data_IF_969196424364
#
_entry.id   IF_969196424364
#
_cell.length_a   1.000
_cell.length_b   1.000
_cell.length_c   1.000
_cell.angle_alpha   90.00
_cell.angle_beta   90.00
_cell.angle_gamma   90.00
#
_symmetry.space_group_name_H-M   'P 1'
#
loop_
_entity.id
_entity.type
_entity.pdbx_description
1 polymer ?
#
# COMPACT_ATOMS: atom_id res chain seq x y z
N UNK A 1 -1.65 10.41 16.20
CA UNK A 1 -2.89 10.01 15.42
C UNK A 1 -2.78 8.62 15.51
N UNK A 2 -4.32 8.54 15.42
CA UNK A 2 -4.84 7.11 16.03
C UNK A 2 -4.45 6.23 14.55
N UNK A 3 -4.15 4.96 14.52
CA UNK A 3 -3.78 3.90 13.35
C UNK A 3 -5.07 3.90 12.42
N UNK A 4 -4.73 4.45 11.12
CA UNK A 4 -5.57 4.14 10.08
C UNK A 4 -5.66 3.23 9.09
N UNK A 5 -6.99 2.06 9.17
CA UNK A 5 -6.89 1.33 8.29
C UNK A 5 -8.02 2.18 6.70
N UNK A 6 -6.69 1.90 5.77
CA UNK A 6 -7.36 3.20 4.28
C UNK A 6 -8.55 2.28 3.31
N UNK A 7 -9.41 3.26 3.23
CA UNK A 7 -10.18 3.00 1.90
C UNK A 7 -9.77 3.26 1.02
N UNK A 8 -9.85 2.21 0.11
CA UNK A 8 -9.68 1.80 -1.21
C UNK A 8 -10.58 1.09 -2.56
N UNK A 9 -10.75 1.25 -3.67
CA UNK A 9 -11.69 0.65 -4.71
C UNK A 9 -10.46 -0.45 -5.33
N UNK A 10 -10.89 -1.14 -6.21
CA UNK A 10 -9.72 -2.03 -7.14
C UNK A 10 -10.77 -3.23 -7.56
N UNK A 11 -9.59 -3.78 -8.61
CA UNK A 11 -10.10 -4.84 -9.29
C UNK A 11 -9.50 -6.13 -8.24
N UNK A 12 -10.40 -7.34 -8.41
CA UNK A 12 -10.02 -8.56 -7.46
C UNK A 12 -10.73 -9.32 -8.19
N UNK A 13 -9.93 -10.39 -8.94
CA UNK A 13 -10.35 -11.84 -9.27
C UNK A 13 -11.05 -11.12 -10.86
N UNK A 14 -10.96 -10.20 -11.21
CA UNK A 14 -11.25 -9.77 -12.42
C UNK A 14 -12.25 -9.18 -12.26
N UNK A 15 -12.48 -9.28 -10.90
CA UNK A 15 -13.96 -7.66 -11.12
C UNK A 15 -13.74 -6.71 -10.00
N UNK A 16 -14.61 -5.52 -10.56
CA UNK A 16 -14.29 -4.49 -9.86
C UNK A 16 -14.87 -4.59 -8.48
N UNK A 17 -14.16 -3.80 -7.64
CA UNK A 17 -14.87 -3.97 -5.96
C UNK A 17 -14.54 -2.34 -5.85
N UNK A 18 -15.69 -1.37 -5.36
CA UNK A 18 -15.98 -0.02 -4.94
C UNK A 18 -15.18 -0.03 -3.91
N UNK A 19 -15.11 -1.44 -2.78
CA UNK A 19 -14.97 -0.75 -1.59
C UNK A 19 -14.33 -2.34 -0.84
N UNK A 20 -12.81 -1.96 -1.50
CA UNK A 20 -11.55 -2.98 -0.55
C UNK A 20 -11.08 -2.75 0.72
N UNK A 21 -10.38 -1.75 0.79
CA UNK A 21 -9.77 -0.77 1.83
C UNK A 21 -8.32 -2.32 2.29
N UNK A 22 -8.06 -1.76 3.26
CA UNK A 22 -6.77 -2.69 4.44
C UNK A 22 -7.72 -3.39 4.88
N UNK A 23 -8.07 -4.63 4.31
CA UNK A 23 -8.59 -5.56 5.34
C UNK A 23 -7.30 -6.61 6.58
N UNK A 24 -6.18 -5.69 6.22
CA UNK A 24 -5.17 -6.44 7.18
C UNK A 24 -4.09 -5.63 7.70
N UNK A 25 -4.40 -4.05 7.24
CA UNK A 25 -3.17 -3.18 7.39
C UNK A 25 -3.28 -2.20 8.06
N UNK A 26 -2.74 -1.67 8.81
CA UNK A 26 -3.05 0.11 9.53
C UNK A 26 -2.05 1.03 9.43
N UNK A 27 -2.68 1.88 8.74
CA UNK A 27 -1.11 3.21 8.70
C UNK A 27 -1.07 3.80 10.21
N UNK A 28 -0.09 3.72 10.57
CA UNK A 28 0.56 4.15 12.17
C UNK A 28 0.64 5.66 11.76
N UNK A 29 1.36 6.40 10.92
CA UNK A 29 1.46 7.81 10.81
C UNK A 29 2.71 7.82 9.75
N UNK A 30 3.10 9.13 9.93
CA UNK A 30 4.40 9.44 8.86
C UNK A 30 5.35 9.52 10.05
N UNK A 31 6.82 9.65 9.65
CA UNK A 31 7.72 9.71 9.92
C UNK A 31 9.14 10.72 8.82
N UNK A 32 9.75 11.67 9.29
CA UNK A 32 10.92 12.07 8.25
C UNK A 32 12.14 11.35 8.17
N UNK A 33 12.55 10.74 6.85
CA UNK A 33 13.52 9.97 7.32
C UNK A 33 14.82 10.72 7.25
N UNK A 34 16.39 9.84 7.50
CA UNK A 34 17.75 10.86 7.63
C UNK A 34 17.77 12.10 6.74
N UNK A 35 16.71 11.59 5.46
CA UNK A 35 17.15 12.94 4.68
C UNK A 35 16.29 13.99 4.46
N UNK A 36 15.15 13.83 5.48
CA UNK A 36 14.08 14.90 5.62
C UNK A 36 12.75 14.29 4.74
N UNK A 37 12.71 12.98 4.15
CA UNK A 37 11.77 12.95 3.43
C UNK A 37 10.67 12.51 4.21
N UNK A 38 9.57 12.56 3.58
CA UNK A 38 8.18 12.00 4.27
C UNK A 38 8.08 10.57 4.16
N UNK A 39 8.17 9.83 4.64
CA UNK A 39 8.07 8.27 4.82
C UNK A 39 6.46 7.44 5.64
N UNK A 40 5.55 7.16 5.22
CA UNK A 40 4.58 6.57 5.82
C UNK A 40 5.40 5.15 6.38
N UNK A 41 4.61 4.69 7.74
CA UNK A 41 4.84 3.62 8.59
C UNK A 41 3.03 2.57 8.42
N UNK A 42 3.52 1.80 8.03
CA UNK A 42 2.19 0.69 7.80
C UNK A 42 2.41 -0.78 8.67
N UNK A 43 1.42 -1.35 9.12
CA UNK A 43 1.89 -2.88 9.62
C UNK A 43 0.59 -3.63 8.69
N UNK A 44 1.11 -4.80 8.59
CA UNK A 44 0.45 -5.61 7.83
C UNK A 44 0.67 -6.88 8.43
N UNK A 45 -0.31 -7.52 8.74
CA UNK A 45 -1.62 -8.80 9.65
C UNK A 45 -1.10 -8.68 11.07
N UNK A 46 -1.46 -7.64 11.65
CA UNK A 46 -1.48 -6.99 12.83
C UNK A 46 -2.79 -7.01 13.95
N UNK A 47 -3.97 -7.21 12.82
CA UNK A 47 -5.16 -7.95 13.70
C UNK A 47 -6.33 -7.03 12.18
N UNK A 48 -7.31 -7.23 13.06
CA UNK A 48 -8.68 -6.47 12.07
C UNK A 48 -8.89 -5.24 11.72
N UNK A 49 -9.50 -4.84 10.75
CA UNK A 49 -9.83 -3.78 10.47
C UNK A 49 -11.05 -3.46 10.07
N UNK A 50 -11.76 -2.48 9.58
CA UNK A 50 -13.76 -2.56 9.53
C UNK A 50 -12.99 -2.79 7.84
N UNK A 51 -12.20 -2.98 7.35
CA UNK A 51 -12.09 -3.67 5.87
C UNK A 51 -12.09 -5.11 6.11
N UNK A 52 -11.83 -5.77 7.01
CA UNK A 52 -11.28 -7.20 7.27
C UNK A 52 -12.28 -8.58 6.32
N UNK A 53 -13.27 -8.15 6.38
CA UNK A 53 -14.78 -9.18 5.62
C UNK A 53 -15.13 -9.64 6.07
N UNK A 54 -14.86 -10.32 7.52
CA UNK A 54 -15.25 -11.52 8.22
C UNK A 54 -13.75 -12.20 8.67
N UNK A 55 -12.53 -11.69 7.90
CA UNK A 55 -11.18 -12.09 8.28
C UNK A 55 -10.87 -11.71 9.66
N UNK A 56 -9.80 -12.66 10.07
CA UNK A 56 -9.37 -12.13 11.25
C UNK A 56 -7.98 -10.85 11.18
N UNK A 57 -7.58 -10.95 10.11
CA UNK A 57 -6.66 -9.55 9.74
C UNK A 57 -5.07 -9.64 10.13
N UNK A 58 -5.25 -11.02 10.10
CA UNK A 58 -3.92 -11.42 10.42
C UNK A 58 -3.40 -12.20 9.76
N UNK A 59 -1.86 -11.74 9.46
CA UNK A 59 -0.74 -13.05 8.42
C UNK A 59 -0.16 -14.05 8.94
N UNK A 60 0.37 -14.68 8.23
CA UNK A 60 1.37 -15.82 8.83
C UNK A 60 2.75 -15.26 8.05
N UNK A 61 3.65 -16.71 9.00
CA UNK A 61 5.24 -15.80 8.87
C UNK A 61 5.78 -15.90 7.61
N UNK A 62 5.11 -17.10 6.35
CA UNK A 62 5.46 -17.14 5.24
C UNK A 62 5.10 -16.09 4.26
N UNK A 63 4.26 -15.83 4.27
CA UNK A 63 4.16 -14.39 3.52
C UNK A 63 4.67 -13.41 3.66
N UNK A 64 4.64 -13.33 5.16
CA UNK A 64 5.14 -11.76 5.37
C UNK A 64 6.61 -12.07 5.22
N UNK A 65 7.70 -13.40 5.45
CA UNK A 65 9.05 -13.50 4.76
C UNK A 65 9.14 -13.37 3.16
N UNK A 66 8.09 -13.67 2.73
CA UNK A 66 7.97 -13.55 1.07
C UNK A 66 7.80 -11.65 0.60
N UNK A 67 7.28 -10.98 1.51
CA UNK A 67 7.15 -9.52 1.02
C UNK A 67 8.08 -8.97 1.42
N UNK A 68 8.72 -9.51 2.93
CA UNK A 68 10.09 -8.50 3.18
C UNK A 68 11.22 -8.92 1.98
N UNK A 69 11.67 -10.45 1.65
CA UNK A 69 12.35 -10.58 1.13
C UNK A 69 12.40 -10.27 -0.13
N UNK A 70 10.88 -10.24 -1.38
CA UNK A 70 11.07 -9.48 -2.45
C UNK A 70 11.19 -8.19 -2.66
N UNK A 71 10.30 -7.42 -2.29
CA UNK A 71 10.55 -5.52 -1.71
C UNK A 71 11.79 -5.33 -1.36
N UNK A 72 12.92 -6.39 -0.90
CA UNK A 72 13.99 -5.75 -0.64
C UNK A 72 14.97 -6.06 -1.63
N UNK A 73 14.47 -7.09 -2.50
CA UNK A 73 15.21 -7.80 -3.47
C UNK A 73 14.62 -6.55 -4.78
N UNK A 74 13.99 -5.75 -5.00
CA UNK A 74 13.28 -5.20 -5.96
C UNK A 74 13.94 -3.62 -5.66
N UNK A 75 14.07 -3.73 -4.43
CA UNK A 75 15.11 -1.95 -4.02
C UNK A 75 16.26 -2.55 -4.50
N UNK A 76 17.15 -3.45 -4.35
CA UNK A 76 18.24 -3.79 -4.38
C UNK A 76 18.54 -4.08 -6.06
N UNK A 77 17.65 -4.00 -6.69
CA UNK A 77 17.68 -4.23 -8.02
C UNK A 77 17.51 -2.71 -8.78
N UNK A 78 17.51 -1.71 -7.72
CA UNK A 78 17.04 -0.37 -8.32
C UNK A 78 15.47 0.03 -8.66
N UNK A 79 14.82 -1.01 -8.55
CA UNK A 79 13.03 -1.00 -8.34
C UNK A 79 12.43 -0.48 -7.38
N UNK A 80 11.66 0.81 -7.99
CA UNK A 80 11.03 1.36 -6.82
C UNK A 80 9.77 0.26 -6.27
N UNK A 81 9.85 0.29 -5.17
CA UNK A 81 8.92 -0.73 -4.16
C UNK A 81 8.77 0.35 -2.58
N UNK A 82 7.93 -0.74 -2.17
CA UNK A 82 7.49 -0.62 -0.67
C UNK A 82 8.72 -0.93 -0.01
N UNK A 83 9.22 -0.62 1.10
CA UNK A 83 10.30 -1.13 1.88
C UNK A 83 9.51 -1.91 2.87
N UNK A 84 10.09 -2.83 3.47
CA UNK A 84 10.22 -3.70 4.72
C UNK A 84 11.16 -3.65 6.17
N UNK A 85 10.79 -2.67 6.94
CA UNK A 85 11.63 -2.27 8.09
C UNK A 85 11.96 -3.62 9.04
N UNK A 86 10.45 -4.24 9.48
CA UNK A 86 10.64 -5.86 10.03
C UNK A 86 9.52 -6.45 10.15
N UNK A 87 10.00 -7.51 10.30
CA UNK A 87 9.38 -9.10 9.66
C UNK A 87 9.52 -9.35 11.46
N UNK A 88 8.06 -9.33 12.39
CA UNK A 88 8.15 -9.86 13.71
C UNK A 88 7.10 -11.32 13.99
N UNK A 89 7.89 -12.25 14.39
CA UNK A 89 6.72 -13.59 14.74
C UNK A 89 5.48 -12.72 15.88
N UNK A 90 4.47 -12.81 15.80
CA UNK A 90 3.69 -12.38 16.93
C UNK A 90 3.99 -13.32 17.74
N UNK A 91 3.90 -14.45 18.35
CA UNK A 91 4.00 -15.55 19.35
C UNK A 91 2.78 -16.38 19.10
N UNK A 92 2.03 -15.96 18.58
CA UNK A 92 0.63 -16.59 18.41
C UNK A 92 0.30 -17.43 16.97
N UNK A 93 -0.32 -18.38 16.80
CA UNK A 93 -1.01 -19.08 15.70
C UNK A 93 -2.23 -18.58 14.91
N UNK A 94 -2.03 -19.00 13.59
CA UNK A 94 -3.10 -18.13 12.71
C UNK A 94 -3.25 -19.38 12.09
N UNK A 95 -4.90 -19.51 12.28
CA UNK A 95 -5.07 -20.47 11.78
C UNK A 95 -5.74 -20.15 9.97
N UNK A 96 -5.69 -21.26 9.31
CA UNK A 96 -5.72 -21.39 7.68
C UNK A 96 -6.62 -22.83 7.32
N UNK A 97 -5.43 -23.32 6.66
CA UNK A 97 -6.14 -24.97 6.49
C UNK A 97 -5.49 -25.74 7.87
N UNK A 98 -4.20 -25.49 8.38
CA UNK A 98 -3.21 -25.69 9.63
C UNK A 98 -3.13 -24.34 10.27
N UNK A 99 -2.83 -24.37 11.61
CA UNK A 99 -2.42 -23.43 12.43
C UNK A 99 -0.67 -23.36 11.82
N UNK A 100 -0.21 -21.61 12.12
CA UNK A 100 0.55 -21.54 11.75
C UNK A 100 0.99 -20.03 12.03
N UNK A 101 2.34 -20.29 12.51
CA UNK A 101 2.92 -19.01 13.28
C UNK A 101 2.50 -17.96 12.32
N UNK A 102 2.04 -16.86 13.41
CA UNK A 102 1.47 -15.49 12.91
C UNK A 102 2.88 -14.67 12.61
N UNK A 103 2.53 -13.99 11.96
CA UNK A 103 3.32 -12.47 11.96
C UNK A 103 3.40 -11.17 11.45
N UNK A 104 4.05 -10.39 11.63
CA UNK A 104 3.56 -9.15 10.98
C UNK A 104 4.44 -7.96 10.73
N UNK A 105 4.44 -7.44 9.47
CA UNK A 105 5.62 -6.66 8.90
C UNK A 105 4.85 -5.31 8.81
N UNK A 106 6.01 -4.53 9.23
CA UNK A 106 6.31 -3.20 9.00
C UNK A 106 6.86 -3.05 8.11
N UNK A 107 5.75 -2.38 6.83
CA UNK A 107 6.16 -1.27 5.62
C UNK A 107 6.97 -0.15 5.90
N UNK A 108 7.55 0.27 5.01
CA UNK A 108 7.79 1.91 4.72
C UNK A 108 7.66 2.22 3.39
N UNK A 109 6.75 3.75 2.90
CA UNK A 109 6.95 3.96 1.42
C UNK A 109 6.88 5.40 1.90
N UNK A 110 7.31 5.58 0.54
CA UNK A 110 7.17 7.38 0.24
C UNK A 110 4.98 7.67 0.56
N UNK A 111 4.22 6.73 0.19
CA UNK A 111 2.79 6.89 0.79
C UNK A 111 1.94 5.78 0.70
N UNK A 112 1.05 5.00 0.95
CA UNK A 112 0.84 4.08 1.04
C UNK A 112 -1.13 4.56 -0.15
N UNK A 113 -0.69 6.03 -0.75
CA UNK A 113 -2.45 6.17 -1.54
C UNK A 113 -2.12 5.23 -2.58
N UNK A 114 -2.92 4.45 -3.30
CA UNK A 114 -3.32 3.45 -4.55
C UNK A 114 -4.27 4.52 -5.37
N UNK A 115 -3.83 3.95 -6.76
CA UNK A 115 -5.20 4.51 -7.64
C UNK A 115 -6.10 4.06 -6.96
N UNK A 116 -6.61 2.73 -6.38
CA UNK A 116 -8.12 2.56 -6.04
C UNK A 116 -8.32 3.83 -4.93
N UNK A 117 -8.13 4.49 -4.36
CA UNK A 117 -8.29 5.67 -3.02
C UNK A 117 -9.16 6.83 -3.91
N UNK A 118 -8.15 6.95 -5.22
CA UNK A 118 -9.22 8.01 -5.95
C UNK A 118 -10.73 7.23 -6.65
N UNK A 119 -10.19 6.17 -7.28
CA UNK A 119 -11.31 5.38 -8.03
C UNK A 119 -12.56 5.30 -6.91
N UNK A 120 -12.72 4.57 -5.53
CA UNK A 120 -13.40 5.03 -4.12
C UNK A 120 -14.39 6.03 -4.21
N UNK A 121 -13.57 6.93 -4.30
CA UNK A 121 -14.48 8.73 -4.36
C UNK A 121 -15.13 9.03 -5.53
N UNK A 122 -14.38 8.77 -6.32
CA UNK A 122 -14.91 8.70 -8.08
C UNK A 122 -16.15 8.30 -8.06
N UNK A 123 -16.14 6.92 -7.86
CA UNK A 123 -17.40 5.96 -7.94
C UNK A 123 -18.13 6.32 -6.86
N UNK A 124 -18.10 7.09 -5.52
CA UNK A 124 -19.04 7.59 -4.79
C UNK A 124 -19.43 8.73 -4.93
N UNK A 125 -18.85 9.46 -6.24
CA UNK A 125 -19.45 10.96 -6.25
C UNK A 125 -19.15 12.13 -5.61
N UNK A 126 -18.40 11.64 -4.53
CA UNK A 126 -17.51 12.52 -3.81
C UNK A 126 -16.24 13.81 -4.16
N UNK A 127 -16.83 14.46 -5.08
CA UNK A 127 -15.73 15.43 -5.85
C UNK A 127 -15.30 16.36 -5.00
N UNK A 128 -16.12 16.74 -3.75
CA UNK A 128 -14.67 17.31 -2.65
C UNK A 128 -13.56 16.47 -2.18
N UNK A 129 -13.39 15.22 -1.99
CA UNK A 129 -13.04 14.48 -1.13
C UNK A 129 -11.97 14.23 -2.39
N UNK A 130 -12.11 13.77 -3.88
CA UNK A 130 -11.27 13.98 -5.00
C UNK A 130 -10.56 14.66 -5.06
N UNK A 131 -11.13 15.84 -4.85
CA UNK A 131 -10.24 17.08 -5.15
C UNK A 131 -9.20 17.61 -4.23
N UNK A 132 -9.37 17.27 -2.94
CA UNK A 132 -8.75 17.26 -1.69
C UNK A 132 -7.19 16.21 -2.05
N UNK A 133 -7.77 14.86 -2.24
CA UNK A 133 -6.87 13.80 -2.53
C UNK A 133 -6.17 14.27 -3.66
N UNK A 134 -6.47 14.64 -4.86
CA UNK A 134 -5.63 15.00 -5.73
C UNK A 134 -4.76 16.37 -5.43
N UNK A 135 -5.01 17.41 -4.95
CA UNK A 135 -4.34 18.22 -4.26
C UNK A 135 -3.04 17.54 -3.54
N UNK A 136 -3.17 17.24 -2.82
CA UNK A 136 -2.95 16.43 -1.62
C UNK A 136 -1.64 15.25 -1.97
N UNK A 137 -1.95 14.83 -3.34
CA UNK A 137 -1.22 13.86 -4.03
C UNK A 137 -0.38 14.58 -5.16
N UNK A 138 -0.42 15.86 -5.64
CA UNK A 138 0.32 16.51 -6.22
C UNK A 138 0.91 17.02 -5.35
N UNK A 139 0.85 17.87 -4.37
CA UNK A 139 1.86 18.77 -3.33
C UNK A 139 2.59 17.27 -2.50
N UNK A 140 2.11 16.12 -2.38
CA UNK A 140 3.36 15.51 -1.82
C UNK A 140 4.25 14.67 -2.87
N UNK A 141 3.91 14.60 -4.14
CA UNK A 141 4.15 13.16 -5.10
C UNK A 141 4.76 14.18 -6.12
N UNK A 142 4.27 14.88 -6.73
CA UNK A 142 4.62 15.53 -7.96
C UNK A 142 4.00 16.81 -8.14
N UNK A 143 5.15 18.11 -7.01
CA UNK A 143 4.82 19.09 -6.58
C UNK A 143 4.99 20.26 -8.21
N UNK A 144 5.21 19.47 -9.55
CA UNK A 144 5.38 20.42 -10.64
C UNK A 144 4.49 19.69 -11.57
N UNK A 145 3.23 18.79 -10.96
CA UNK A 145 2.35 18.87 -11.87
C UNK A 145 0.89 19.62 -12.03
N UNK A 146 0.95 20.10 -13.12
CA UNK A 146 -0.14 21.53 -13.59
C UNK A 146 -1.60 20.34 -13.82
N UNK A 147 -2.34 20.88 -12.19
CA UNK A 147 -3.24 20.63 -11.86
C UNK A 147 -3.75 19.03 -11.95
N UNK A 148 -5.12 17.88 -12.30
CA UNK A 148 -5.27 17.05 -12.15
C UNK A 148 -4.97 15.91 -13.14
N UNK A 149 -5.10 16.77 -14.78
CA UNK A 149 -4.26 16.47 -15.61
C UNK A 149 -2.61 16.21 -15.73
N UNK A 150 -2.16 16.86 -15.23
CA UNK A 150 -0.90 17.08 -14.94
C UNK A 150 -0.24 15.87 -13.97
N UNK A 151 -0.91 16.00 -12.91
CA UNK A 151 -0.96 14.07 -12.19
C UNK A 151 -1.08 13.40 -12.87
N UNK A 152 -2.47 13.01 -13.51
CA UNK A 152 -2.69 11.47 -13.95
C UNK A 152 -1.31 11.41 -15.32
N UNK A 153 -1.06 12.29 -15.96
CA UNK A 153 0.64 11.94 -16.92
C UNK A 153 1.71 11.58 -16.04
N UNK A 154 1.83 12.23 -15.28
CA UNK A 154 2.77 11.67 -13.93
C UNK A 154 2.51 10.67 -13.83
N UNK A 155 1.43 10.16 -12.95
CA UNK A 155 1.13 8.73 -12.49
C UNK A 155 1.54 7.88 -13.58
N UNK A 156 0.70 7.87 -15.10
CA UNK A 156 0.60 6.82 -15.77
C UNK A 156 2.51 7.01 -16.41
N UNK A 157 3.44 8.01 -16.73
CA UNK A 157 4.78 7.70 -16.53
C UNK A 157 5.24 6.98 -15.83
N UNK A 158 4.86 7.03 -14.05
CA UNK A 158 5.73 6.30 -13.25
C UNK A 158 5.18 4.94 -13.38
N UNK A 159 3.86 4.29 -14.05
CA UNK A 159 2.98 3.15 -13.93
C UNK A 159 4.22 2.60 -14.97
N UNK A 160 4.15 2.70 -15.94
CA UNK A 160 4.43 2.47 -17.42
C UNK A 160 6.87 2.29 -17.06
N UNK A 161 6.60 3.45 -16.78
CA UNK A 161 8.44 2.91 -15.96
C UNK A 161 8.45 1.82 -15.03
N UNK A 162 7.74 1.27 -13.86
CA UNK A 162 7.61 0.51 -13.08
C UNK A 162 7.31 -0.58 -13.84
N UNK A 163 6.34 -0.41 -14.22
CA UNK A 163 6.07 -2.09 -15.37
C UNK A 163 7.11 -2.77 -15.97
N UNK A 164 7.68 -1.49 -17.02
CA UNK A 164 9.29 -1.54 -17.89
C UNK A 164 10.33 -2.37 -16.89
N UNK A 165 10.55 -1.73 -15.49
CA UNK A 165 11.16 -2.41 -15.07
C UNK A 165 11.32 -3.91 -14.55
N UNK A 166 10.03 -4.08 -14.12
CA UNK A 166 9.53 -5.64 -13.56
C UNK A 166 9.96 -6.48 -14.91
N UNK A 167 9.45 -6.22 -16.35
CA UNK A 167 9.61 -7.11 -16.92
C UNK A 167 10.91 -7.16 -17.39
N UNK A 168 11.81 -6.38 -16.86
CA UNK A 168 13.72 -6.74 -17.44
C UNK A 168 14.05 -7.11 -16.48
N UNK A 169 13.42 -7.77 -15.46
CA UNK A 169 13.62 -8.77 -14.39
C UNK A 169 13.30 -9.97 -14.30
N UNK A 170 12.31 -10.18 -15.21
CA UNK A 170 11.30 -11.35 -15.62
C UNK A 170 10.12 -11.51 -14.44
N UNK A 171 10.22 -10.06 -13.89
CA UNK A 171 8.81 -10.53 -12.89
C UNK A 171 7.36 -9.66 -13.19
N UNK A 172 7.10 -10.90 -13.73
CA UNK A 172 5.31 -10.63 -14.60
C UNK A 172 4.34 -11.46 -13.78
#
# INVERSE_FOLDING_TARGET
ADPLAQLYAGHQFGNYNPQLGDGRAILLGEVLDAKGQRRDIQLKGSGRTPYSRGGDGRAWLGPVLREYVVSEAMHALGIPTTRALAAVQSGEDVFRETALPGAVLTRVAASHLRVGTFQVFAHRGEVENLRRLTDYAIQRHYPQADGPLGLLRAVCAAQADLVAAWMSVGFI
#
